data_IF_972719833767
#
_entry.id   IF_972719833767
#
_cell.length_a   1.000
_cell.length_b   1.000
_cell.length_c   1.000
_cell.angle_alpha   90.00
_cell.angle_beta   90.00
_cell.angle_gamma   90.00
#
_symmetry.space_group_name_H-M   'P 1'
#
loop_
_entity.id
_entity.type
_entity.pdbx_description
1 polymer ?
#
# COMPACT_ATOMS: atom_id res chain seq x y z
N UNK A 1 -32.35 -63.33 -5.89
CA UNK A 1 -31.71 -62.56 -5.01
C UNK A 1 -31.61 -60.69 -6.68
N UNK A 2 -33.33 -59.94 -5.84
CA UNK A 2 -32.93 -58.58 -5.07
C UNK A 2 -31.49 -58.10 -6.02
N UNK A 3 -31.92 -56.66 -7.09
CA UNK A 3 -32.36 -55.25 -6.67
C UNK A 3 -30.46 -55.00 -6.32
N UNK A 4 -30.49 -53.90 -7.57
CA UNK A 4 -30.43 -52.31 -7.11
C UNK A 4 -29.68 -51.98 -8.51
N UNK A 5 -30.16 -51.71 -9.63
CA UNK A 5 -30.02 -51.15 -10.52
C UNK A 5 -30.42 -49.64 -10.34
N UNK A 6 -29.93 -49.01 -10.16
CA UNK A 6 -30.02 -47.18 -10.93
C UNK A 6 -30.31 -46.16 -10.53
N UNK A 7 -30.81 -45.96 -9.30
CA UNK A 7 -31.47 -44.58 -8.81
C UNK A 7 -30.78 -43.46 -9.52
N UNK A 8 -30.59 -42.58 -10.42
CA UNK A 8 -30.28 -41.33 -10.57
C UNK A 8 -30.13 -40.72 -12.20
N UNK A 9 -31.54 -40.96 -12.24
CA UNK A 9 -31.97 -39.72 -13.57
C UNK A 9 -33.19 -39.32 -13.71
N UNK A 10 -33.16 -38.51 -12.36
CA UNK A 10 -34.38 -38.21 -12.63
C UNK A 10 -34.73 -36.90 -13.37
N UNK A 11 -35.92 -36.63 -14.88
CA UNK A 11 -36.74 -35.94 -15.18
C UNK A 11 -36.06 -34.63 -15.59
N UNK A 12 -35.45 -34.61 -16.95
CA UNK A 12 -35.25 -33.53 -17.71
C UNK A 12 -36.04 -33.43 -19.12
N UNK A 13 -37.18 -33.25 -18.86
CA UNK A 13 -38.46 -33.01 -19.85
C UNK A 13 -39.53 -31.98 -19.85
N UNK A 14 -38.84 -30.74 -19.10
CA UNK A 14 -39.54 -29.60 -19.07
C UNK A 14 -39.88 -28.88 -20.36
N UNK A 15 -41.26 -28.42 -20.44
CA UNK A 15 -41.96 -28.19 -21.78
C UNK A 15 -41.43 -26.93 -21.89
N UNK A 16 -40.63 -26.29 -23.09
CA UNK A 16 -40.18 -24.80 -23.06
C UNK A 16 -41.21 -23.96 -22.37
N UNK A 17 -42.60 -23.93 -22.45
CA UNK A 17 -43.20 -23.12 -22.14
C UNK A 17 -43.28 -22.86 -20.71
N UNK A 18 -43.11 -24.46 -19.95
CA UNK A 18 -42.91 -23.94 -18.20
C UNK A 18 -41.86 -23.78 -17.72
N UNK A 19 -40.56 -23.47 -19.05
CA UNK A 19 -39.08 -23.27 -18.48
C UNK A 19 -39.05 -21.34 -18.63
N UNK A 20 -39.77 -21.31 -19.53
CA UNK A 20 -40.55 -19.60 -19.68
C UNK A 20 -40.97 -19.03 -18.68
N UNK A 21 -41.97 -20.25 -18.09
CA UNK A 21 -42.77 -19.13 -17.35
C UNK A 21 -41.56 -19.26 -15.80
N UNK A 22 -40.69 -19.90 -15.26
CA UNK A 22 -39.87 -20.23 -14.26
C UNK A 22 -39.01 -19.01 -14.75
N UNK A 23 -38.58 -18.57 -15.70
CA UNK A 23 -37.85 -17.37 -16.10
C UNK A 23 -38.31 -16.39 -15.80
N UNK A 24 -39.65 -15.80 -16.22
CA UNK A 24 -40.32 -15.12 -16.16
C UNK A 24 -40.50 -14.66 -14.17
N UNK A 25 -41.56 -15.97 -13.93
CA UNK A 25 -41.60 -15.74 -12.30
C UNK A 25 -40.10 -15.42 -11.22
N UNK A 26 -38.86 -15.67 -12.26
CA UNK A 26 -37.43 -15.28 -11.52
C UNK A 26 -36.99 -14.03 -11.67
N UNK A 27 -37.38 -13.10 -12.54
CA UNK A 27 -36.91 -12.37 -13.07
C UNK A 27 -38.13 -11.51 -12.15
N UNK A 28 -39.31 -11.29 -12.25
CA UNK A 28 -40.24 -10.57 -10.88
C UNK A 28 -39.56 -10.70 -9.66
N UNK A 29 -39.22 -11.68 -9.60
CA UNK A 29 -38.50 -11.43 -7.71
C UNK A 29 -37.13 -11.16 -7.79
N UNK A 30 -35.99 -11.05 -8.85
CA UNK A 30 -35.20 -10.45 -8.65
C UNK A 30 -35.54 -8.25 -8.95
N UNK A 31 -36.62 -8.67 -9.48
CA UNK A 31 -36.82 -7.05 -9.57
C UNK A 31 -37.24 -6.26 -8.96
N UNK A 32 -38.43 -7.36 -7.94
CA UNK A 32 -38.41 -6.57 -6.45
C UNK A 32 -37.50 -6.55 -5.92
N UNK A 33 -36.48 -7.54 -5.56
CA UNK A 33 -35.43 -7.41 -4.85
C UNK A 33 -34.05 -6.24 -4.85
N UNK A 34 -34.03 -5.51 -6.59
CA UNK A 34 -33.41 -4.67 -6.62
C UNK A 34 -34.40 -3.22 -6.41
N UNK A 35 -35.69 -3.30 -6.03
CA UNK A 35 -36.32 -2.15 -5.40
C UNK A 35 -36.30 -1.79 -4.13
N UNK A 36 -36.40 -2.89 -3.52
CA UNK A 36 -36.09 -3.21 -1.78
C UNK A 36 -34.68 -2.81 -1.71
N UNK A 37 -33.78 -3.25 -2.28
CA UNK A 37 -32.73 -2.78 -1.90
C UNK A 37 -31.82 -1.38 -2.76
N UNK A 38 -32.58 -0.73 -3.17
CA UNK A 38 -32.49 0.32 -3.58
C UNK A 38 -33.31 1.32 -2.77
N UNK A 39 -34.25 1.14 -2.36
CA UNK A 39 -34.89 1.71 -1.14
C UNK A 39 -33.43 1.72 0.52
N UNK A 40 -33.34 1.02 0.15
CA UNK A 40 -32.13 0.80 1.25
C UNK A 40 -31.05 1.58 1.14
N UNK A 41 -30.03 1.69 -0.11
CA UNK A 41 -29.48 2.35 -0.15
C UNK A 41 -29.55 4.02 0.12
N UNK A 42 -30.63 4.53 -0.52
CA UNK A 42 -31.73 6.04 -0.48
C UNK A 42 -31.50 6.41 0.88
N UNK A 43 -31.87 5.04 1.89
CA UNK A 43 -32.09 5.47 2.90
C UNK A 43 -31.06 5.57 3.97
N UNK A 44 -29.85 4.43 3.72
CA UNK A 44 -28.65 4.72 4.41
C UNK A 44 -28.15 5.79 4.20
N UNK A 45 -28.26 6.16 2.85
CA UNK A 45 -27.41 7.82 2.16
C UNK A 45 -28.00 8.48 2.71
N UNK A 46 -29.41 9.07 3.17
CA UNK A 46 -29.94 9.96 3.72
C UNK A 46 -29.53 9.84 5.12
N UNK A 47 -29.15 8.95 5.77
CA UNK A 47 -28.56 9.01 7.31
C UNK A 47 -27.47 9.26 7.30
N UNK A 48 -26.29 9.11 6.43
CA UNK A 48 -24.64 9.06 6.82
C UNK A 48 -25.09 10.41 6.29
N UNK A 49 -25.81 10.97 5.57
CA UNK A 49 -25.63 12.58 5.07
C UNK A 49 -26.23 13.98 6.27
N UNK A 50 -27.54 13.20 6.94
CA UNK A 50 -27.95 13.84 7.88
C UNK A 50 -26.67 13.67 9.05
N UNK A 51 -25.82 12.78 9.68
CA UNK A 51 -25.32 12.23 10.51
C UNK A 51 -23.78 13.67 10.34
N UNK A 52 -23.48 13.48 9.12
CA UNK A 52 -22.52 13.67 8.90
C UNK A 52 -22.53 15.66 8.96
N UNK A 53 -23.34 15.86 8.86
CA UNK A 53 -24.38 17.58 8.71
C UNK A 53 -24.33 17.93 10.14
N UNK A 54 -24.93 16.82 10.78
CA UNK A 54 -24.92 17.31 12.74
C UNK A 54 -23.71 17.11 13.19
N UNK A 55 -22.36 16.11 12.56
CA UNK A 55 -21.03 16.68 12.99
C UNK A 55 -20.72 17.68 12.75
N UNK A 56 -20.55 18.53 11.53
CA UNK A 56 -19.95 19.43 11.20
C UNK A 56 -20.81 20.89 11.48
N UNK A 57 -22.01 20.87 12.03
CA UNK A 57 -22.63 21.83 12.61
C UNK A 57 -22.32 21.92 14.66
N UNK A 58 -21.47 20.80 15.16
CA UNK A 58 -21.59 20.25 16.14
C UNK A 58 -19.42 20.96 16.31
N UNK A 59 -19.06 20.79 15.17
CA UNK A 59 -17.86 21.00 15.34
C UNK A 59 -17.80 23.01 14.60
N UNK A 60 -19.11 23.56 14.46
CA UNK A 60 -18.66 24.91 14.19
C UNK A 60 -19.73 25.65 15.03
N UNK A 61 -20.61 24.90 16.35
CA UNK A 61 -21.01 25.49 17.52
C UNK A 61 -20.42 25.37 18.90
N UNK A 62 -18.87 24.98 18.87
CA UNK A 62 -18.50 25.36 20.08
C UNK A 62 -17.27 24.01 20.58
N UNK A 63 -16.11 24.38 20.52
CA UNK A 63 -15.35 24.72 22.01
C UNK A 63 -14.12 25.41 21.56
N UNK A 64 -13.74 26.53 22.55
CA UNK A 64 -12.60 27.37 22.67
C UNK A 64 -11.97 26.55 23.30
N UNK A 65 -10.60 26.25 23.45
CA UNK A 65 -9.60 25.25 23.40
C UNK A 65 -8.96 25.71 24.87
N UNK A 66 -10.05 26.00 25.63
CA UNK A 66 -9.59 25.92 27.17
C UNK A 66 -10.33 24.70 27.94
N UNK A 67 -11.11 24.11 27.40
CA UNK A 67 -12.02 22.91 28.18
C UNK A 67 -11.60 21.47 28.55
N UNK A 68 -10.27 21.46 27.66
CA UNK A 68 -9.83 19.90 27.37
C UNK A 68 -8.36 19.79 28.56
N UNK A 69 -8.38 20.89 29.55
CA UNK A 69 -7.10 20.13 30.65
C UNK A 69 -8.24 20.33 31.97
N UNK A 70 -8.95 19.40 32.60
CA UNK A 70 -9.36 19.05 33.89
C UNK A 70 -9.03 18.20 34.35
N UNK A 71 -7.84 17.22 34.01
CA UNK A 71 -7.21 16.15 34.92
C UNK A 71 -5.63 16.78 34.83
N UNK A 72 -5.80 17.42 35.76
CA UNK A 72 -4.17 17.41 36.36
C UNK A 72 -4.13 17.37 37.68
N UNK A 73 -3.64 16.11 37.80
CA UNK A 73 -2.59 15.44 38.78
C UNK A 73 -2.03 16.56 39.61
N UNK A 74 -2.34 16.52 41.19
CA UNK A 74 -1.47 17.32 41.74
C UNK A 74 0.03 16.86 41.95
N UNK A 75 0.92 17.28 40.83
CA UNK A 75 2.28 17.45 41.24
C UNK A 75 2.51 18.86 40.30
N UNK A 76 3.25 19.41 40.75
CA UNK A 76 3.58 21.04 40.92
C UNK A 76 4.35 20.81 40.14
N UNK A 77 4.75 20.56 38.61
CA UNK A 77 5.97 20.44 38.19
C UNK A 77 5.72 21.59 37.26
N UNK A 78 6.35 22.96 38.03
CA UNK A 78 6.69 24.38 36.85
C UNK A 78 7.31 23.98 35.68
N UNK A 79 6.58 23.56 34.75
CA UNK A 79 7.31 23.81 32.92
C UNK A 79 7.32 24.91 33.50
N UNK A 80 8.45 25.44 32.73
CA UNK A 80 8.79 26.73 32.07
C UNK A 80 7.90 26.66 30.49
N UNK A 81 7.15 27.56 30.62
CA UNK A 81 6.27 27.96 29.17
C UNK A 81 7.18 28.24 28.36
N UNK A 82 7.49 27.28 27.12
CA UNK A 82 8.03 27.04 26.35
C UNK A 82 7.80 27.99 24.98
N UNK A 83 8.31 29.55 24.80
CA UNK A 83 8.08 29.74 23.49
C UNK A 83 7.17 29.52 22.68
N UNK A 84 5.54 29.58 22.24
CA UNK A 84 5.18 28.70 20.96
C UNK A 84 5.27 29.10 20.07
N UNK A 85 6.66 30.51 20.12
CA UNK A 85 7.09 30.08 18.17
C UNK A 85 8.48 29.56 17.95
N UNK A 86 8.63 28.50 18.96
CA UNK A 86 9.83 27.65 18.68
C UNK A 86 9.45 26.44 17.67
N UNK A 87 8.16 25.62 17.83
CA UNK A 87 7.64 24.88 17.71
C UNK A 87 7.27 24.48 16.22
N UNK A 88 6.94 25.94 15.55
CA UNK A 88 5.95 25.86 14.23
C UNK A 88 6.58 26.78 13.43
N UNK A 89 7.69 26.15 12.74
CA UNK A 89 8.21 25.78 11.73
C UNK A 89 6.85 25.99 10.36
N UNK A 90 6.74 26.80 10.27
CA UNK A 90 5.64 27.29 9.06
C UNK A 90 6.50 27.33 7.80
N UNK A 91 6.10 25.74 7.31
CA UNK A 91 6.23 25.77 6.27
C UNK A 91 6.34 26.78 5.13
N UNK A 92 6.78 27.41 4.52
CA UNK A 92 6.57 28.94 4.08
C UNK A 92 6.13 27.92 2.23
N UNK A 93 4.74 28.12 2.36
CA UNK A 93 4.41 27.04 0.57
C UNK A 93 4.84 28.51 -0.33
N UNK A 94 6.36 28.24 -1.15
CA UNK A 94 6.56 28.79 -2.20
C UNK A 94 5.57 28.08 -3.43
N UNK A 95 4.98 29.07 -3.56
CA UNK A 95 3.81 28.88 -4.51
C UNK A 95 4.66 29.58 -5.63
N UNK A 96 5.50 28.47 -6.11
CA UNK A 96 6.10 28.56 -8.05
C UNK A 96 5.32 28.95 -8.94
N UNK A 97 5.57 29.72 -9.82
CA UNK A 97 3.99 29.70 -10.89
C UNK A 97 4.49 28.96 -11.95
N UNK A 98 3.46 28.22 -12.28
CA UNK A 98 3.18 26.87 -13.31
C UNK A 98 4.49 27.13 -14.46
N UNK A 99 5.18 28.21 -14.69
CA UNK A 99 5.95 28.43 -15.66
C UNK A 99 7.29 28.45 -15.38
N UNK A 100 7.60 28.29 -13.63
CA UNK A 100 8.81 28.48 -13.42
C UNK A 100 9.36 26.92 -13.59
N UNK A 101 11.02 27.03 -13.92
CA UNK A 101 12.04 26.42 -14.50
C UNK A 101 12.04 25.41 -13.65
N UNK A 102 12.02 25.01 -12.27
CA UNK A 102 12.05 24.10 -11.06
C UNK A 102 10.19 23.53 -11.53
N UNK A 103 9.46 24.02 -11.86
CA UNK A 103 8.08 23.16 -12.31
C UNK A 103 8.18 22.43 -13.17
N UNK A 104 8.44 23.01 -13.91
CA UNK A 104 9.14 21.90 -15.72
C UNK A 104 10.19 20.57 -15.43
N UNK A 105 10.89 21.20 -14.69
CA UNK A 105 12.18 20.00 -14.14
C UNK A 105 11.16 18.97 -13.06
N UNK A 106 10.49 19.14 -12.29
CA UNK A 106 9.70 18.76 -10.96
C UNK A 106 8.76 17.52 -12.49
N UNK A 107 7.84 18.20 -13.10
CA UNK A 107 6.87 17.51 -13.82
C UNK A 107 7.70 16.58 -14.88
N UNK A 108 8.57 16.64 -15.33
CA UNK A 108 9.60 15.84 -16.15
C UNK A 108 10.26 14.46 -15.26
N UNK A 109 10.42 15.27 -14.05
CA UNK A 109 11.30 13.66 -13.28
C UNK A 109 9.37 12.78 -13.01
N UNK A 110 8.56 13.75 -12.37
CA UNK A 110 7.46 12.66 -12.01
C UNK A 110 6.96 12.14 -13.50
N UNK A 111 7.08 12.57 -14.89
CA UNK A 111 6.62 12.09 -16.41
C UNK A 111 7.98 10.40 -16.12
N UNK A 112 8.97 10.47 -15.96
CA UNK A 112 10.24 9.82 -15.59
C UNK A 112 9.75 8.63 -14.77
N UNK A 113 9.29 9.15 -13.92
CA UNK A 113 9.39 8.00 -12.89
C UNK A 113 7.82 7.06 -12.93
N UNK A 114 6.89 7.75 -13.41
CA UNK A 114 5.77 7.39 -14.25
C UNK A 114 5.99 6.14 -14.88
N UNK A 115 6.83 6.37 -16.07
CA UNK A 115 7.16 5.10 -16.74
C UNK A 115 7.32 3.61 -16.76
N UNK A 116 6.78 2.79 -17.56
CA UNK A 116 6.73 0.98 -17.28
C UNK A 116 8.25 0.51 -17.45
N UNK A 117 8.54 -0.10 -16.51
CA UNK A 117 9.65 -1.14 -16.74
C UNK A 117 8.84 -2.33 -16.71
N UNK A 118 9.64 -2.90 -17.83
CA UNK A 118 9.38 -4.61 -17.33
C UNK A 118 10.30 -5.07 -16.10
N UNK A 119 10.16 -5.50 -15.35
CA UNK A 119 10.70 -6.75 -14.09
C UNK A 119 10.91 -7.80 -13.91
N UNK A 120 11.87 -8.82 -13.43
CA UNK A 120 11.18 -9.94 -12.47
C UNK A 120 11.79 -9.92 -11.49
N UNK A 121 11.18 -9.94 -10.20
CA UNK A 121 11.65 -10.26 -8.87
C UNK A 121 12.14 -11.62 -8.82
N UNK A 122 13.22 -12.14 -8.07
CA UNK A 122 13.81 -12.98 -8.22
C UNK A 122 12.84 -14.11 -6.97
N UNK A 123 12.81 -15.59 -6.80
CA UNK A 123 12.36 -16.28 -6.06
C UNK A 123 12.76 -16.16 -4.69
N UNK A 124 12.50 -16.30 -3.84
CA UNK A 124 13.23 -16.24 -2.20
C UNK A 124 13.55 -17.69 -2.09
N UNK A 125 14.53 -17.49 -1.38
CA UNK A 125 14.68 -19.51 -1.10
C UNK A 125 14.56 -19.75 0.42
N UNK A 126 13.73 -19.03 1.00
CA UNK A 126 13.41 -19.28 2.65
C UNK A 126 12.38 -20.14 2.33
N UNK A 127 12.52 -21.34 3.65
CA UNK A 127 11.90 -22.28 3.58
C UNK A 127 10.10 -21.97 3.60
N UNK A 128 9.34 -20.71 3.94
CA UNK A 128 8.21 -20.20 3.53
C UNK A 128 8.47 -18.71 3.00
N UNK A 129 8.74 -19.14 1.43
CA UNK A 129 8.90 -17.92 0.54
C UNK A 129 7.50 -17.18 0.26
N UNK A 130 6.98 -15.76 0.43
CA UNK A 130 6.57 -14.98 0.21
C UNK A 130 6.40 -15.02 -0.83
N UNK A 131 5.33 -15.56 -1.80
CA UNK A 131 5.18 -15.38 -3.15
C UNK A 131 4.84 -14.06 -3.60
N UNK A 132 4.02 -13.16 -3.11
CA UNK A 132 3.16 -11.95 -2.75
C UNK A 132 3.56 -11.02 -2.16
N UNK A 133 4.31 -9.54 -2.45
CA UNK A 133 4.29 -8.73 -1.75
C UNK A 133 3.53 -7.88 -2.33
N UNK A 134 3.21 -6.22 -1.32
CA UNK A 134 2.40 -5.21 -1.64
C UNK A 134 3.78 -4.09 -1.38
N UNK A 135 4.10 -2.60 -2.23
CA UNK A 135 4.74 -1.64 -2.30
C UNK A 135 4.06 -0.80 -2.41
N UNK A 136 4.51 -0.13 -1.87
CA UNK A 136 3.09 1.36 -1.31
C UNK A 136 4.56 2.64 -1.70
N UNK A 137 3.60 3.08 -3.10
CA UNK A 137 4.42 4.38 -3.07
C UNK A 137 3.05 5.43 -3.04
N UNK A 138 3.75 6.44 -2.41
CA UNK A 138 2.50 7.66 -2.60
C UNK A 138 1.30 7.58 -1.89
N UNK A 139 1.71 6.25 -1.00
CA UNK A 139 -0.14 6.16 -0.55
C UNK A 139 -0.93 4.67 -1.26
N UNK A 140 -0.23 4.75 -2.36
CA UNK A 140 -0.92 3.23 -3.40
C UNK A 140 -0.04 2.61 -3.36
N UNK A 141 -1.11 1.12 -2.90
CA UNK A 141 -0.22 -0.23 -2.61
C UNK A 141 -0.35 -0.86 -4.20
N UNK A 142 0.64 -1.72 -4.97
CA UNK A 142 1.13 -2.62 -5.65
C UNK A 142 1.25 -3.72 -5.39
N UNK A 143 0.55 -4.83 -5.69
CA UNK A 143 0.91 -6.18 -5.84
C UNK A 143 1.97 -6.69 -6.54
N UNK A 144 2.66 -7.48 -5.98
CA UNK A 144 4.01 -7.61 -6.92
C UNK A 144 4.32 -9.34 -6.68
N UNK A 145 4.45 -9.97 -7.20
CA UNK A 145 4.56 -11.54 -7.73
C UNK A 145 5.94 -12.23 -7.58
N UNK A 146 6.55 -12.57 -7.08
CA UNK A 146 8.05 -13.15 -7.37
C UNK A 146 7.90 -14.34 -8.21
N UNK A 147 9.41 -14.14 -9.27
CA UNK A 147 9.52 -15.16 -10.33
C UNK A 147 8.46 -14.92 -11.68
N UNK A 148 8.04 -14.17 -11.77
CA UNK A 148 6.66 -13.50 -12.68
C UNK A 148 7.53 -12.17 -13.54
N UNK A 149 7.26 -11.87 -14.67
CA UNK A 149 7.60 -10.81 -15.78
C UNK A 149 6.40 -9.85 -15.14
N UNK A 150 6.77 -8.67 -14.85
CA UNK A 150 5.26 -7.71 -14.87
C UNK A 150 5.97 -6.41 -14.94
N UNK A 151 5.18 -5.61 -15.57
CA UNK A 151 5.13 -4.42 -15.95
C UNK A 151 5.03 -3.55 -14.81
N UNK A 152 5.65 -2.50 -14.33
CA UNK A 152 5.79 -1.45 -13.28
C UNK A 152 6.25 -0.10 -13.56
N UNK A 153 5.56 0.54 -13.14
CA UNK A 153 5.86 2.08 -13.31
C UNK A 153 7.70 2.19 -12.39
N UNK A 154 8.37 2.87 -12.91
CA UNK A 154 9.90 2.92 -12.45
C UNK A 154 10.11 3.74 -11.12
N UNK A 155 9.19 4.53 -10.17
CA UNK A 155 8.84 4.69 -8.94
C UNK A 155 8.75 3.85 -8.20
N UNK A 156 8.44 2.24 -8.10
CA UNK A 156 8.36 0.89 -7.51
C UNK A 156 9.35 0.50 -7.80
N UNK A 157 9.89 0.35 -8.89
CA UNK A 157 11.14 -0.53 -8.70
C UNK A 157 12.41 0.57 -8.33
N UNK A 158 12.44 1.65 -8.12
CA UNK A 158 13.22 2.70 -7.56
C UNK A 158 13.44 2.16 -5.90
N UNK A 159 11.89 2.18 -5.61
CA UNK A 159 11.75 1.51 -4.12
C UNK A 159 12.48 0.08 -3.88
N UNK A 160 12.13 -0.64 -4.24
CA UNK A 160 12.48 -2.17 -4.38
C UNK A 160 14.33 -2.17 -4.33
N UNK A 161 14.67 -1.63 -5.59
CA UNK A 161 16.36 -1.11 -5.43
C UNK A 161 17.21 -0.98 -4.58
N UNK A 162 15.81 0.10 -3.85
CA UNK A 162 16.81 0.52 -2.36
C UNK A 162 16.31 -0.01 -1.31
N UNK A 163 15.54 -0.80 -1.33
CA UNK A 163 15.04 -1.98 -0.57
C UNK A 163 16.32 -3.11 0.13
N UNK A 164 17.17 -2.43 0.85
CA UNK A 164 18.50 -3.30 1.68
C UNK A 164 18.06 -4.01 2.94
N UNK A 165 18.73 -4.90 2.94
CA UNK A 165 18.36 -5.47 4.29
C UNK A 165 20.03 -5.86 5.09
N UNK A 166 19.10 -5.24 6.28
CA UNK A 166 21.21 -5.35 7.26
C UNK A 166 20.79 -6.95 7.84
N UNK A 167 22.01 -7.56 8.09
CA UNK A 167 22.22 -8.46 9.01
C UNK A 167 23.84 -8.42 9.52
N UNK A 168 23.66 -8.23 10.88
CA UNK A 168 24.13 -8.10 11.45
C UNK A 168 25.06 -10.31 12.08
N UNK A 169 25.90 -10.24 12.40
CA UNK A 169 26.77 -11.21 12.90
C UNK A 169 27.96 -11.54 13.54
N UNK A 170 28.05 -12.23 14.30
CA UNK A 170 28.88 -12.40 15.90
C UNK A 170 30.00 -13.25 15.42
N UNK A 171 31.12 -12.63 14.63
CA UNK A 171 32.28 -13.38 14.86
C UNK A 171 33.72 -13.26 16.10
N UNK A 172 33.70 -14.30 16.23
CA UNK A 172 34.79 -14.65 17.58
C UNK A 172 36.34 -14.48 16.91
N UNK A 173 37.08 -13.87 16.23
CA UNK A 173 38.45 -13.89 15.74
C UNK A 173 39.14 -13.80 17.00
N UNK A 174 40.35 -15.38 16.43
CA UNK A 174 41.66 -14.98 17.90
C UNK A 174 42.60 -14.17 17.21
N UNK A 175 43.09 -13.05 17.82
CA UNK A 175 44.16 -12.56 17.13
C UNK A 175 45.11 -13.29 17.39
N UNK A 176 46.14 -13.65 16.08
CA UNK A 176 47.29 -14.37 15.88
C UNK A 176 48.54 -14.29 16.55
N UNK A 177 48.78 -12.60 17.11
CA UNK A 177 49.74 -12.11 18.10
C UNK A 177 49.49 -11.92 19.03
N UNK A 178 48.42 -11.61 19.93
CA UNK A 178 47.98 -11.84 21.18
C UNK A 178 47.35 -12.52 21.91
N UNK A 179 46.58 -14.15 21.00
CA UNK A 179 45.90 -14.89 21.17
C UNK A 179 44.48 -14.25 22.18
N UNK A 180 44.60 -13.17 21.66
CA UNK A 180 43.11 -12.59 22.86
C UNK A 180 42.03 -13.03 21.83
N UNK A 181 40.82 -13.32 22.24
CA UNK A 181 39.12 -13.39 21.71
C UNK A 181 39.13 -11.83 21.58
N UNK A 182 38.54 -11.59 20.22
CA UNK A 182 38.06 -10.60 19.75
C UNK A 182 36.77 -10.89 18.90
N UNK A 183 35.91 -10.14 19.69
CA UNK A 183 34.48 -10.26 18.79
C UNK A 183 33.97 -9.08 18.10
N UNK A 184 33.95 -9.39 16.59
CA UNK A 184 33.74 -8.99 15.63
C UNK A 184 32.42 -8.76 15.25
N UNK A 185 31.51 -7.70 14.83
CA UNK A 185 29.82 -7.35 14.96
C UNK A 185 30.12 -7.18 13.33
N UNK A 186 30.65 -7.44 12.07
CA UNK A 186 30.57 -7.03 10.88
C UNK A 186 28.82 -7.13 10.27
N UNK A 187 28.57 -6.10 9.93
CA UNK A 187 27.44 -5.39 9.13
C UNK A 187 27.20 -6.22 7.43
N UNK A 188 26.32 -7.07 6.88
CA UNK A 188 26.11 -7.38 5.81
C UNK A 188 24.91 -6.48 5.28
N UNK A 189 25.23 -5.93 4.29
CA UNK A 189 23.93 -5.55 3.40
C UNK A 189 23.70 -6.51 2.43
N UNK A 190 22.22 -6.52 2.32
CA UNK A 190 21.95 -7.53 0.91
C UNK A 190 20.62 -7.28 0.44
N UNK A 191 20.30 -6.97 -1.05
CA UNK A 191 19.08 -7.10 -1.71
C UNK A 191 17.94 -7.30 -0.74
N UNK A 192 16.55 -6.68 -0.14
CA UNK A 192 15.64 -7.40 0.20
C UNK A 192 15.05 -8.07 -0.65
N UNK A 193 15.05 -7.68 -2.16
CA UNK A 193 13.98 -7.98 -3.29
C UNK A 193 14.93 -8.29 -4.70
N UNK A 194 15.95 -8.97 -4.08
CA UNK A 194 16.83 -9.06 -6.03
C UNK A 194 15.58 -9.14 -6.80
N UNK A 195 15.97 -8.58 -8.37
CA UNK A 195 15.26 -8.42 -9.11
C UNK A 195 16.29 -7.93 -10.44
N UNK A 196 15.65 -8.48 -11.27
CA UNK A 196 16.05 -8.46 -13.02
C UNK A 196 15.22 -7.30 -13.76
N UNK A 197 16.08 -6.25 -14.20
CA UNK A 197 15.21 -5.90 -15.08
C UNK A 197 15.71 -6.19 -16.32
N UNK A 198 14.22 -6.57 -17.10
CA UNK A 198 14.37 -7.15 -18.75
C UNK A 198 14.44 -6.06 -19.75
N UNK A 199 13.10 -5.19 -19.66
CA UNK A 199 13.37 -4.18 -20.56
C UNK A 199 13.12 -2.66 -19.84
N UNK A 200 13.47 -1.68 -20.25
CA UNK A 200 13.82 -1.13 -20.49
C UNK A 200 14.14 0.29 -21.94
N UNK A 201 12.73 0.95 -21.65
CA UNK A 201 12.88 1.54 -23.36
C UNK A 201 13.68 3.05 -23.20
N UNK A 202 13.60 3.80 -21.49
CA UNK A 202 13.92 5.01 -21.99
C UNK A 202 15.82 5.17 -21.62
N UNK A 203 16.25 6.10 -22.89
CA UNK A 203 17.69 5.65 -23.04
C UNK A 203 18.03 6.58 -21.47
N UNK A 204 17.62 7.51 -20.41
CA UNK A 204 17.98 8.08 -19.16
C UNK A 204 18.34 6.82 -18.31
N UNK A 205 17.52 5.45 -18.38
CA UNK A 205 17.14 4.24 -17.62
C UNK A 205 18.45 3.93 -17.30
N UNK A 206 19.85 3.60 -18.21
CA UNK A 206 20.90 2.93 -17.53
C UNK A 206 21.38 4.03 -16.17
N UNK A 207 21.45 5.04 -17.11
CA UNK A 207 22.41 6.42 -16.15
C UNK A 207 21.32 6.36 -14.34
N UNK A 208 20.04 6.45 -14.82
CA UNK A 208 19.42 6.22 -13.23
C UNK A 208 19.52 4.82 -12.53
N UNK A 209 19.76 3.65 -12.95
CA UNK A 209 20.38 2.30 -12.60
C UNK A 209 21.18 2.29 -11.80
N UNK A 210 22.22 2.76 -12.56
CA UNK A 210 23.58 3.30 -11.95
C UNK A 210 23.62 3.41 -10.60
N UNK A 211 22.87 4.84 -10.77
CA UNK A 211 22.81 6.07 -9.33
C UNK A 211 22.26 5.25 -8.23
N UNK A 212 20.89 4.37 -8.51
CA UNK A 212 20.28 4.04 -7.50
C UNK A 212 20.95 2.83 -7.04
N UNK A 213 21.31 2.09 -7.89
CA UNK A 213 22.36 0.81 -6.98
C UNK A 213 23.89 1.32 -6.51
N UNK A 214 24.62 2.26 -6.84
CA UNK A 214 25.60 2.98 -6.16
C UNK A 214 25.50 4.13 -5.07
N UNK A 215 24.23 4.55 -4.48
CA UNK A 215 24.06 5.09 -3.97
C UNK A 215 23.88 4.55 -2.40
N UNK A 216 25.34 4.87 -2.14
CA UNK A 216 25.25 4.33 -0.22
C UNK A 216 25.28 5.20 0.78
N UNK A 217 24.55 6.30 0.50
CA UNK A 217 24.25 7.27 1.11
C UNK A 217 23.02 6.75 1.93
N UNK A 218 23.03 6.42 3.02
CA UNK A 218 22.14 6.06 4.62
C UNK A 218 23.13 6.91 5.39
#
# INVERSE_FOLDING_TARGET
>A
MKKDKIDKRTNNNMTMKSLDKQIRERNEVVDKKLDDLSIDIDKKFAALLESNQKIFQTMAKGKSSEDIYQHADERNVKFKEGDSKADAEVIEVSLTSVDSAEFKEKADQMRFDKEMVEIMVMPSQAVYPDNTFTVSVNGTPKLILRGKKQWLPRNYVEVLLRAKTSSYGNIETINPYTAIKEMSYPETKSHRYPLHIITDKNPKGARWLERVCNDMRV
#
